data_IF_946733143307
#
_entry.id   IF_946733143307
#
_cell.length_a   1.000
_cell.length_b   1.000
_cell.length_c   1.000
_cell.angle_alpha   90.00
_cell.angle_beta   90.00
_cell.angle_gamma   90.00
#
_symmetry.space_group_name_H-M   'P 1'
#
loop_
_entity.id
_entity.type
_entity.pdbx_description
1 polymer ?
#
# COMPACT_ATOMS: atom_id res chain seq x y z
N UNK A 1 5.48 -13.94 -17.32
CA UNK A 1 5.26 -12.99 -17.16
C UNK A 1 6.06 -11.90 -16.36
N UNK A 2 6.03 -10.81 -16.19
CA UNK A 2 7.23 -9.58 -15.92
C UNK A 2 6.76 -9.16 -14.40
N UNK A 3 7.43 -9.41 -13.57
CA UNK A 3 6.94 -8.86 -12.35
C UNK A 3 6.41 -7.38 -12.30
N UNK A 4 5.64 -7.01 -11.34
CA UNK A 4 5.38 -5.42 -11.28
C UNK A 4 6.03 -5.00 -10.47
N UNK A 5 6.37 -3.89 -10.10
CA UNK A 5 6.60 -2.59 -9.38
C UNK A 5 5.89 -2.32 -8.54
N UNK A 6 5.94 -2.81 -6.67
CA UNK A 6 5.17 -2.39 -5.56
C UNK A 6 5.68 -1.17 -4.60
N UNK A 7 4.96 -0.86 -4.23
CA UNK A 7 5.53 0.46 -3.20
C UNK A 7 4.28 -0.13 -1.85
N UNK A 8 5.46 -0.74 -0.63
CA UNK A 8 4.90 -0.50 0.43
C UNK A 8 5.16 0.62 1.43
N UNK A 9 4.09 1.20 1.80
CA UNK A 9 4.07 1.95 2.88
C UNK A 9 3.55 1.69 4.29
N UNK A 10 4.84 1.17 5.20
CA UNK A 10 3.93 0.65 6.88
C UNK A 10 5.04 1.18 7.68
N UNK A 11 4.79 1.55 9.09
CA UNK A 11 5.80 2.52 9.79
C UNK A 11 6.54 1.37 10.25
N UNK A 12 5.33 0.24 10.51
CA UNK A 12 6.05 -1.15 11.47
C UNK A 12 7.29 -2.05 10.55
N UNK A 13 8.49 -1.59 10.99
CA UNK A 13 9.32 -2.44 9.98
C UNK A 13 9.63 -4.16 10.28
N UNK A 14 8.66 -4.70 10.82
CA UNK A 14 9.08 -6.29 10.72
C UNK A 14 7.35 -6.49 9.76
N UNK A 15 6.69 -5.39 10.28
CA UNK A 15 5.37 -5.47 8.99
C UNK A 15 5.86 -5.56 7.29
N UNK A 16 7.18 -4.22 7.68
CA UNK A 16 6.97 -3.72 6.21
C UNK A 16 8.24 -4.80 5.49
N UNK A 17 9.28 -5.24 6.47
CA UNK A 17 9.70 -6.65 6.24
C UNK A 17 9.06 -7.70 5.58
N UNK A 18 7.92 -7.99 6.72
CA UNK A 18 7.29 -9.35 5.85
C UNK A 18 6.32 -8.94 4.31
N UNK A 19 6.06 -8.18 4.31
CA UNK A 19 5.31 -7.57 3.14
C UNK A 19 5.88 -7.44 1.99
N UNK A 20 6.83 -6.98 1.99
CA UNK A 20 8.31 -7.07 1.35
C UNK A 20 9.10 -8.65 0.85
N UNK A 21 9.12 -9.18 1.82
CA UNK A 21 9.38 -10.29 1.81
C UNK A 21 8.52 -11.13 0.39
N UNK A 22 7.56 -11.67 1.29
CA UNK A 22 6.20 -11.95 0.12
C UNK A 22 6.06 -11.80 -0.51
N UNK A 23 6.24 -10.42 -1.10
CA UNK A 23 5.77 -9.70 -2.79
C UNK A 23 7.06 -10.31 -3.22
N UNK A 24 7.99 -9.98 -2.87
CA UNK A 24 9.27 -10.54 -3.81
C UNK A 24 9.69 -11.86 -3.81
N UNK A 25 9.16 -12.30 -2.78
CA UNK A 25 9.10 -14.13 -3.41
C UNK A 25 7.99 -14.50 -4.35
N UNK A 26 6.74 -13.64 -4.40
CA UNK A 26 6.14 -13.93 -5.60
C UNK A 26 6.07 -13.51 -7.02
N UNK A 27 7.54 -12.94 -7.20
CA UNK A 27 8.53 -12.44 -8.05
C UNK A 27 8.11 -11.09 -8.75
N UNK A 28 7.47 -10.26 -7.72
CA UNK A 28 7.65 -8.58 -7.79
C UNK A 28 9.06 -7.76 -7.28
N UNK A 29 9.12 -6.82 -7.98
CA UNK A 29 9.91 -5.54 -7.58
C UNK A 29 9.55 -4.72 -6.91
N UNK A 30 9.60 -4.55 -4.84
CA UNK A 30 9.23 -4.04 -4.40
C UNK A 30 10.18 -3.19 -3.85
N UNK A 31 9.60 -2.10 -3.42
CA UNK A 31 10.11 -1.05 -2.68
C UNK A 31 9.46 -0.51 -1.57
N UNK A 32 10.24 -0.50 -0.21
CA UNK A 32 9.74 -0.07 0.47
C UNK A 32 9.62 1.37 1.53
N UNK A 33 8.83 1.79 2.34
CA UNK A 33 8.69 2.81 3.05
C UNK A 33 8.79 2.94 4.62
N UNK A 34 9.52 3.62 5.01
CA UNK A 34 8.42 3.69 6.87
C UNK A 34 7.75 4.62 7.38
N UNK A 35 7.37 5.46 6.76
CA UNK A 35 6.48 6.65 6.58
C UNK A 35 5.36 7.27 5.42
N UNK A 36 4.77 7.92 5.44
CA UNK A 36 3.81 8.70 4.17
C UNK A 36 4.48 9.38 4.06
N UNK A 37 5.66 9.94 4.11
CA UNK A 37 6.59 11.18 3.32
C UNK A 37 7.76 10.07 3.05
N UNK A 38 8.52 9.22 3.04
CA UNK A 38 8.86 8.39 1.94
C UNK A 38 8.54 7.83 1.05
N UNK A 39 7.31 7.36 1.29
CA UNK A 39 6.30 6.77 0.41
C UNK A 39 5.73 7.61 -0.52
N UNK A 40 5.74 8.89 -0.70
CA UNK A 40 5.26 9.94 -1.60
C UNK A 40 6.57 10.30 -2.43
N UNK A 41 7.76 10.46 -1.47
CA UNK A 41 9.09 10.03 -2.73
C UNK A 41 9.17 9.29 -3.38
N UNK A 42 8.92 7.85 -3.13
CA UNK A 42 9.10 6.83 -3.57
C UNK A 42 8.08 6.80 -4.66
N UNK A 43 6.43 7.02 -4.17
CA UNK A 43 5.85 6.56 -5.61
C UNK A 43 6.36 7.67 -6.78
N UNK A 44 6.33 9.25 -6.48
CA UNK A 44 6.67 9.82 -7.28
C UNK A 44 7.55 9.58 -8.57
N UNK A 45 9.07 8.81 -7.79
CA UNK A 45 10.56 8.75 -8.36
C UNK A 45 10.18 7.22 -9.15
N UNK A 46 9.52 6.42 -8.60
CA UNK A 46 9.00 4.97 -8.91
C UNK A 46 8.34 4.48 -9.98
N UNK A 47 7.11 5.38 -9.75
CA UNK A 47 5.50 5.23 -10.21
C UNK A 47 5.32 3.36 -10.79
N UNK A 48 5.62 3.23 -9.17
CA UNK A 48 4.91 1.60 -9.04
C UNK A 48 3.75 1.31 -9.55
N UNK A 49 2.79 0.51 -10.34
CA UNK A 49 1.91 -0.31 -10.45
C UNK A 49 1.16 -0.69 -9.26
N UNK A 50 1.49 -0.39 -8.63
CA UNK A 50 0.35 -0.47 -7.05
C UNK A 50 1.07 0.25 -5.86
N UNK A 51 0.39 0.45 -5.01
CA UNK A 51 0.78 0.80 -3.75
C UNK A 51 0.04 0.23 -2.96
N UNK A 52 0.67 -0.36 -1.19
CA UNK A 52 0.14 -0.94 -0.16
C UNK A 52 0.42 0.19 0.45
N UNK A 53 -0.44 0.74 1.54
CA UNK A 53 -0.39 1.50 2.32
C UNK A 53 -0.76 1.09 3.78
N UNK A 54 -0.54 1.26 4.85
CA UNK A 54 -1.29 1.87 6.25
C UNK A 54 -1.89 2.47 6.24
N UNK A 55 -3.46 2.71 6.79
CA UNK A 55 -4.39 3.55 6.85
C UNK A 55 -3.67 4.62 8.17
N UNK A 56 -2.84 3.81 8.63
CA UNK A 56 -2.36 4.96 9.85
C UNK A 56 -1.04 4.88 10.19
N UNK A 57 -0.49 6.17 10.25
CA UNK A 57 1.09 5.96 10.29
C UNK A 57 1.55 7.20 11.36
N UNK A 58 2.39 7.60 11.92
CA UNK A 58 2.72 8.56 12.63
C UNK A 58 2.62 10.01 12.03
N UNK A 59 3.08 10.14 10.82
CA UNK A 59 3.55 11.40 10.42
C UNK A 59 2.18 11.43 9.55
N UNK A 60 1.58 10.33 9.24
CA UNK A 60 0.43 10.63 8.23
C UNK A 60 -0.81 9.89 8.03
N UNK A 61 -2.34 9.91 7.87
CA UNK A 61 -2.61 8.71 7.28
C UNK A 61 -2.85 8.36 5.63
N UNK A 62 -3.31 7.41 5.72
CA UNK A 62 -3.30 6.67 4.31
C UNK A 62 -4.22 6.88 3.66
N UNK A 63 -5.12 8.21 3.89
CA UNK A 63 -5.80 8.74 2.91
C UNK A 63 -5.30 10.46 2.76
N UNK A 64 -4.58 10.50 3.61
CA UNK A 64 -3.44 12.41 3.12
C UNK A 64 -2.74 11.71 1.94
N UNK A 65 -1.86 10.50 2.17
CA UNK A 65 -0.86 9.66 1.29
C UNK A 65 -2.00 9.76 0.06
N UNK A 66 -3.01 9.35 0.04
CA UNK A 66 -3.88 9.02 -1.34
C UNK A 66 -4.27 10.73 -1.73
N UNK A 67 -4.69 11.35 -0.66
CA UNK A 67 -5.13 12.73 -1.63
C UNK A 67 -3.89 13.56 -2.34
N UNK A 68 -2.63 13.13 -1.89
CA UNK A 68 -1.34 13.96 -2.06
C UNK A 68 -0.88 13.05 -3.44
N UNK A 69 -0.99 11.98 -3.74
CA UNK A 69 -0.51 11.00 -4.90
C UNK A 69 -1.87 11.82 -5.94
N UNK A 70 -3.00 11.87 -5.60
CA UNK A 70 -4.06 11.87 -6.94
C UNK A 70 -4.22 13.28 -7.57
N UNK A 71 -3.54 14.29 -6.48
CA UNK A 71 -3.27 15.86 -6.72
C UNK A 71 -1.77 16.01 -7.65
N UNK A 72 -1.34 14.88 -8.00
CA UNK A 72 -0.14 14.98 -9.10
C UNK A 72 -0.13 14.06 -10.07
N UNK A 73 -0.51 14.58 -11.34
CA UNK A 73 -0.90 14.04 -12.45
C UNK A 73 0.10 12.44 -12.92
N UNK A 74 1.35 12.38 -12.47
CA UNK A 74 2.01 11.31 -12.77
C UNK A 74 1.79 9.97 -11.76
N UNK A 75 1.32 10.61 -10.45
CA UNK A 75 0.89 9.32 -9.79
C UNK A 75 -1.05 9.23 -9.49
N UNK A 76 -1.34 9.90 -10.23
CA UNK A 76 -3.05 10.01 -10.18
C UNK A 76 -3.56 9.28 -10.42
N UNK A 77 -3.34 8.04 -11.31
CA UNK A 77 -3.98 6.75 -11.76
C UNK A 77 -3.26 5.68 -11.20
N UNK A 78 -2.53 5.72 -10.09
CA UNK A 78 -1.52 4.63 -9.66
C UNK A 78 -2.92 3.70 -8.45
N UNK A 79 -3.35 2.72 -8.40
CA UNK A 79 -4.20 2.11 -7.86
C UNK A 79 -3.26 1.96 -6.56
N UNK A 80 -4.30 1.99 -5.47
CA UNK A 80 -3.56 1.78 -4.14
C UNK A 80 -4.55 0.74 -3.06
N UNK A 81 -4.28 0.14 -2.44
CA UNK A 81 -4.65 -0.85 -1.71
C UNK A 81 -4.39 -0.58 -0.10
N UNK A 82 -5.61 -0.72 0.81
CA UNK A 82 -4.90 -0.07 2.05
C UNK A 82 -4.95 -1.93 2.99
N UNK A 83 -3.33 -2.21 4.32
CA UNK A 83 -3.48 -2.85 4.81
C UNK A 83 -4.03 -2.45 6.16
N UNK A 84 -4.82 -2.47 6.49
CA UNK A 84 -5.17 -1.85 7.70
C UNK A 84 -5.44 -2.78 8.72
N UNK A 85 -5.15 -3.00 10.77
CA UNK A 85 -5.63 -3.22 11.60
C UNK A 85 -6.77 -3.31 11.73
N UNK A 86 -8.38 -3.50 11.19
CA UNK A 86 -9.60 -3.53 11.23
C UNK A 86 -9.81 -2.95 12.52
N UNK A 87 -9.69 -1.91 13.64
CA UNK A 87 -10.28 -2.16 15.28
C UNK A 87 -11.69 -0.92 15.16
N UNK A 88 -12.64 -0.90 14.09
CA UNK A 88 -13.99 -0.01 13.80
C UNK A 88 -14.41 -0.55 12.87
N UNK A 89 -15.60 -0.73 13.00
CA UNK A 89 -16.92 -0.87 12.01
C UNK A 89 -17.05 0.98 11.23
N UNK A 90 -16.58 1.28 10.08
CA UNK A 90 -16.18 2.63 9.40
C UNK A 90 -15.18 2.44 8.39
N UNK A 91 -14.10 2.16 9.21
CA UNK A 91 -12.61 2.88 8.53
C UNK A 91 -12.31 2.12 7.49
N UNK A 92 -13.08 1.02 7.34
CA UNK A 92 -12.92 0.24 5.71
C UNK A 92 -13.50 1.57 4.86
N UNK A 93 -14.93 1.79 4.99
CA UNK A 93 -15.60 2.83 4.37
C UNK A 93 -15.28 4.09 4.25
N UNK A 94 -14.61 4.39 5.17
CA UNK A 94 -13.75 6.21 4.87
C UNK A 94 -12.74 5.78 3.77
N UNK A 95 -11.88 4.64 4.07
CA UNK A 95 -10.97 4.46 2.97
C UNK A 95 -11.37 4.25 1.39
N UNK A 96 -12.51 3.29 1.36
CA UNK A 96 -13.09 3.19 0.07
C UNK A 96 -13.45 4.64 -0.54
N UNK A 97 -14.35 5.12 0.30
CA UNK A 97 -14.85 6.42 -0.26
C UNK A 97 -14.02 7.54 -0.82
N UNK A 98 -13.03 7.47 0.40
CA UNK A 98 -11.70 8.51 -0.33
C UNK A 98 -10.87 8.05 -1.50
N UNK A 99 -10.87 6.61 -2.16
CA UNK A 99 -10.66 6.17 -3.61
C UNK A 99 -9.75 5.57 -3.25
N UNK A 100 -9.59 4.63 -2.06
CA UNK A 100 -8.82 3.11 -2.46
C UNK A 100 -9.37 2.32 -3.24
N UNK A 101 -8.75 1.30 -3.96
CA UNK A 101 -9.08 0.17 -4.75
C UNK A 101 -9.10 -0.98 -3.82
N UNK A 102 -8.93 -1.15 -2.72
CA UNK A 102 -9.57 -1.97 -1.88
C UNK A 102 -8.47 -2.28 -0.16
N UNK A 103 -8.93 -2.95 0.37
CA UNK A 103 -8.29 -3.48 2.00
C UNK A 103 -7.84 -4.80 2.08
N UNK A 104 -6.44 -4.80 2.39
CA UNK A 104 -6.70 -6.16 3.42
C UNK A 104 -6.34 -5.73 4.82
N UNK A 105 -7.01 -6.71 5.59
CA UNK A 105 -6.96 -6.74 6.71
C UNK A 105 -6.01 -7.17 7.90
N UNK A 106 -5.20 -6.44 8.61
CA UNK A 106 -4.45 -7.52 9.58
C UNK A 106 -5.21 -7.81 10.63
N UNK A 107 -4.52 -8.82 11.07
CA UNK A 107 -3.18 -9.63 10.69
C UNK A 107 -4.32 -10.36 9.41
N UNK A 108 -3.19 -10.91 8.59
CA UNK A 108 -3.41 -11.39 6.86
C UNK A 108 -2.37 -12.73 6.92
N UNK A 109 -3.42 -13.67 6.54
CA UNK A 109 -2.50 -14.94 5.94
C UNK A 109 -1.23 -15.02 5.12
N UNK A 110 -0.30 -14.94 5.41
CA UNK A 110 1.16 -14.93 4.29
C UNK A 110 1.26 -16.02 3.82
N UNK A 111 0.26 -16.66 3.42
CA UNK A 111 0.21 -18.01 2.29
C UNK A 111 -0.64 -17.39 1.31
N UNK A 112 -1.41 -16.31 1.48
CA UNK A 112 -2.67 -16.29 0.69
C UNK A 112 -2.14 -14.49 0.19
N UNK A 113 -1.30 -13.77 1.04
CA UNK A 113 -1.41 -12.34 1.02
C UNK A 113 -0.87 -11.92 -0.44
N UNK A 114 0.46 -12.74 -0.94
CA UNK A 114 0.74 -12.16 -2.47
C UNK A 114 -0.13 -12.42 -3.21
N UNK A 115 -1.09 -13.52 -3.36
CA UNK A 115 -2.14 -13.45 -4.45
C UNK A 115 -3.59 -12.63 -3.87
N UNK A 116 -3.76 -12.31 -2.77
CA UNK A 116 -4.70 -11.54 -2.40
C UNK A 116 -4.25 -9.94 -3.36
N UNK A 117 -2.91 -9.52 -2.98
CA UNK A 117 -2.52 -8.15 -3.37
C UNK A 117 -2.02 -8.60 -4.97
N UNK A 118 -2.26 -9.66 -5.68
CA UNK A 118 -1.78 -9.81 -7.10
C UNK A 118 -3.73 -9.08 -8.00
N UNK A 119 -4.98 -9.15 -7.35
CA UNK A 119 -5.57 -9.33 -7.48
C UNK A 119 -5.94 -7.67 -7.97
N UNK A 120 -5.10 -6.72 -7.56
CA UNK A 120 -5.27 -5.59 -7.65
C UNK A 120 -4.31 -5.26 -9.03
N UNK A 121 -3.43 -5.90 -9.40
CA UNK A 121 -2.53 -5.61 -10.58
C UNK A 121 -3.59 -5.87 -11.84
#
# INVERSE_FOLDING_TARGET
MAGKRLLVIEDDPANLRLMVLLLKAAGHEVTGALNGGEGLLAARRDLPDLILCDGRMPDMTGIEVLRSLRGDAATAGIPMVAVTGLARDGEVHELLDAGFNGYIAKPFDIKTFAAQVASFL
#
